data_IF_960177066791
#
_entry.id   IF_960177066791
#
_cell.length_a   1.000
_cell.length_b   1.000
_cell.length_c   1.000
_cell.angle_alpha   90.00
_cell.angle_beta   90.00
_cell.angle_gamma   90.00
#
_symmetry.space_group_name_H-M   'P 1'
#
loop_
_entity.id
_entity.type
_entity.pdbx_description
1 polymer ?
#
# COMPACT_ATOMS: atom_id res chain seq x y z
N UNK A 1 -3.79 -25.10 4.41
CA UNK A 1 -4.06 -25.23 3.08
C UNK A 1 -3.33 -26.60 2.57
N UNK A 2 -4.27 -27.84 1.79
CA UNK A 2 -3.47 -29.34 1.52
C UNK A 2 -2.56 -28.92 0.25
N UNK A 3 -1.98 -29.41 -0.35
CA UNK A 3 -1.92 -29.88 -1.74
C UNK A 3 -2.44 -31.06 -1.75
N UNK A 4 -2.92 -31.10 -2.76
CA UNK A 4 -3.39 -32.22 -3.40
C UNK A 4 -2.86 -33.43 -3.84
N UNK A 5 -3.15 -34.57 -3.47
CA UNK A 5 -1.85 -36.10 -3.62
C UNK A 5 -1.19 -35.80 -4.95
N UNK A 6 -1.88 -35.61 -6.16
CA UNK A 6 -1.39 -36.22 -7.29
C UNK A 6 -0.19 -34.42 -7.96
N UNK A 7 -0.53 -33.25 -6.90
CA UNK A 7 0.55 -31.86 -7.28
C UNK A 7 2.12 -31.90 -5.91
N UNK A 8 1.98 -32.46 -5.30
CA UNK A 8 2.90 -33.23 -4.01
C UNK A 8 3.80 -33.05 -4.93
N UNK A 9 4.07 -33.99 -5.99
CA UNK A 9 5.71 -33.86 -6.55
C UNK A 9 6.21 -32.85 -7.32
N UNK A 10 5.44 -32.10 -7.71
CA UNK A 10 5.71 -30.46 -8.25
C UNK A 10 6.32 -29.85 -7.00
N UNK A 11 6.22 -30.20 -5.85
CA UNK A 11 6.84 -29.40 -4.20
C UNK A 11 7.83 -30.09 -4.36
N UNK A 12 8.25 -31.63 -4.63
CA UNK A 12 9.62 -32.02 -4.00
C UNK A 12 10.95 -31.42 -4.13
N UNK A 13 11.48 -31.09 -2.90
CA UNK A 13 12.83 -31.18 -2.51
C UNK A 13 13.63 -31.85 -2.01
N UNK A 14 14.90 -31.81 -2.56
CA UNK A 14 15.98 -33.23 -1.63
C UNK A 14 16.95 -32.53 -0.49
N UNK A 15 17.22 -32.86 0.60
CA UNK A 15 18.00 -32.65 1.69
C UNK A 15 18.78 -33.60 1.82
N UNK A 16 19.91 -34.08 2.22
CA UNK A 16 21.46 -34.60 2.25
C UNK A 16 20.70 -36.10 2.57
N UNK A 17 19.63 -36.26 3.08
CA UNK A 17 18.92 -37.79 3.21
C UNK A 17 17.85 -38.24 2.81
N UNK A 18 17.13 -37.77 2.16
CA UNK A 18 16.00 -38.11 1.58
C UNK A 18 15.55 -36.79 0.56
N UNK A 19 14.20 -37.24 -0.52
CA UNK A 19 13.42 -37.02 -1.20
C UNK A 19 12.22 -36.45 -0.31
N UNK A 20 11.80 -35.07 0.22
CA UNK A 20 10.71 -34.96 0.54
C UNK A 20 9.77 -34.15 0.00
N UNK A 21 8.37 -34.10 0.27
CA UNK A 21 6.83 -33.71 -0.71
C UNK A 21 6.45 -32.45 0.38
N UNK A 22 5.97 -31.46 -0.10
CA UNK A 22 5.27 -31.05 1.14
C UNK A 22 3.72 -31.59 1.29
N UNK A 23 2.85 -31.36 2.04
CA UNK A 23 1.42 -31.94 2.18
C UNK A 23 1.11 -30.41 2.16
N UNK A 24 1.63 -29.43 3.01
CA UNK A 24 0.56 -28.54 3.40
C UNK A 24 1.93 -27.33 2.39
N UNK A 25 0.71 -26.04 1.68
CA UNK A 25 1.73 -25.47 0.67
C UNK A 25 2.29 -24.32 1.36
N UNK A 26 3.78 -24.35 1.29
CA UNK A 26 4.58 -23.43 2.35
C UNK A 26 4.50 -22.03 1.96
N UNK A 27 4.96 -20.98 2.39
CA UNK A 27 5.11 -19.83 2.08
C UNK A 27 6.31 -19.86 1.19
N UNK A 28 5.93 -18.52 0.20
CA UNK A 28 6.78 -18.68 -0.75
C UNK A 28 6.34 -19.14 -2.48
N UNK A 29 5.29 -20.37 -2.50
CA UNK A 29 4.65 -20.72 -3.35
C UNK A 29 4.23 -19.94 -4.64
N UNK A 30 4.39 -19.29 -5.13
CA UNK A 30 3.89 -18.46 -6.29
C UNK A 30 2.17 -18.57 -6.69
N UNK A 31 1.60 -19.14 -6.50
CA UNK A 31 -0.26 -19.18 -6.55
C UNK A 31 -0.45 -19.20 -4.79
N UNK A 32 0.37 -19.55 -4.40
CA UNK A 32 -0.65 -18.97 -2.30
C UNK A 32 -0.84 -17.89 -2.34
N UNK A 33 -0.60 -16.57 -2.51
CA UNK A 33 -1.38 -15.57 -2.29
C UNK A 33 -2.37 -15.13 -2.78
N UNK A 34 -2.67 -15.81 -4.04
CA UNK A 34 -4.23 -15.81 -4.80
C UNK A 34 -4.91 -16.70 -4.06
N UNK A 35 -4.97 -17.74 -3.83
CA UNK A 35 -5.21 -18.85 -3.28
C UNK A 35 -6.00 -18.18 -1.83
N UNK A 36 -4.93 -17.69 -1.41
CA UNK A 36 -5.02 -17.08 0.19
C UNK A 36 -6.14 -16.20 0.19
N UNK A 37 -6.04 -15.27 -0.55
CA UNK A 37 -6.60 -14.06 -0.64
C UNK A 37 -8.25 -14.31 -1.31
N UNK A 38 -8.50 -15.25 -2.01
CA UNK A 38 -9.75 -16.28 -2.74
C UNK A 38 -10.24 -16.33 -1.46
N UNK A 39 -9.64 -17.15 -0.43
CA UNK A 39 -9.94 -18.12 0.81
C UNK A 39 -10.76 -16.54 1.71
N UNK A 40 -9.54 -15.73 1.89
CA UNK A 40 -10.25 -14.55 3.00
C UNK A 40 -11.36 -13.87 2.38
N UNK A 41 -11.78 -13.44 0.93
CA UNK A 41 -12.52 -13.03 0.77
C UNK A 41 -14.05 -13.93 0.97
N UNK A 42 -13.97 -14.91 0.67
CA UNK A 42 -15.32 -16.12 0.84
C UNK A 42 -15.25 -16.12 1.99
N UNK A 43 -14.64 -16.02 3.11
CA UNK A 43 -14.76 -15.57 4.31
C UNK A 43 -15.76 -14.49 4.97
N UNK A 44 -14.94 -13.09 4.46
CA UNK A 44 -15.08 -11.91 4.92
C UNK A 44 -15.87 -11.32 4.08
N UNK A 45 -16.04 -11.50 2.89
CA UNK A 45 -16.89 -10.74 1.57
C UNK A 45 -18.38 -10.26 2.18
N UNK A 46 -18.30 -11.06 2.60
CA UNK A 46 -20.05 -10.81 3.02
C UNK A 46 -20.36 -9.68 4.40
N UNK A 47 -18.87 -9.12 5.30
CA UNK A 47 -19.07 -8.24 6.40
C UNK A 47 -18.94 -6.71 5.77
N UNK A 48 -19.26 -5.90 5.91
CA UNK A 48 -19.04 -4.24 5.23
C UNK A 48 -17.99 -3.57 6.06
N UNK A 49 -17.94 -3.79 7.28
CA UNK A 49 -17.36 -3.56 8.47
C UNK A 49 -16.04 -3.98 8.50
N UNK A 50 -15.46 -5.08 7.40
CA UNK A 50 -13.81 -5.85 7.27
C UNK A 50 -13.79 -5.54 5.82
N UNK A 51 -12.03 -5.18 6.29
CA UNK A 51 -11.51 -4.78 5.11
C UNK A 51 -10.34 -6.43 5.45
N UNK A 52 -9.77 -7.05 3.87
CA UNK A 52 -8.98 -7.72 4.41
C UNK A 52 -8.00 -7.92 2.82
N UNK A 53 -6.47 -7.36 3.51
CA UNK A 53 -5.30 -7.62 2.39
C UNK A 53 -4.36 -8.33 2.78
N UNK A 54 -4.53 -9.78 2.15
CA UNK A 54 -3.37 -10.82 2.56
C UNK A 54 -3.73 -11.14 4.08
N UNK A 55 -2.67 -11.07 4.74
CA UNK A 55 -2.64 -11.88 6.32
C UNK A 55 -3.15 -10.30 7.22
N UNK A 56 -3.56 -9.54 6.70
CA UNK A 56 -4.00 -7.94 7.62
C UNK A 56 -5.82 -8.08 7.60
N UNK A 57 -6.26 -8.27 8.65
CA UNK A 57 -7.94 -8.27 8.67
C UNK A 57 -7.42 -7.19 9.68
N UNK A 58 -8.22 -5.79 9.03
CA UNK A 58 -8.99 -4.66 9.76
C UNK A 58 -10.72 -4.44 9.59
N UNK A 59 -10.58 -4.04 10.82
CA UNK A 59 -12.35 -4.37 11.61
C UNK A 59 -12.58 -2.70 11.78
N UNK A 60 -13.53 -2.59 11.32
CA UNK A 60 -14.09 -0.95 11.69
C UNK A 60 -15.24 -0.81 12.08
N UNK A 61 -15.43 0.33 12.94
CA UNK A 61 -16.91 0.52 13.60
C UNK A 61 -17.14 1.71 13.54
N UNK A 62 -18.77 2.39 13.92
CA UNK A 62 -18.87 3.82 13.97
C UNK A 62 -18.37 3.90 15.78
N UNK A 63 -19.41 3.05 16.55
CA UNK A 63 -19.51 3.26 17.96
C UNK A 63 -17.75 1.92 18.39
N UNK A 64 -17.56 2.33 19.70
CA UNK A 64 -17.19 1.48 20.59
C UNK A 64 -18.10 0.08 21.02
N UNK A 65 -19.58 -0.03 20.95
CA UNK A 65 -20.12 -0.72 21.40
C UNK A 65 -20.38 -1.74 19.82
N UNK A 66 -20.64 -1.39 18.82
CA UNK A 66 -20.27 -1.56 17.54
C UNK A 66 -19.66 -2.46 17.47
N UNK A 67 -18.36 -1.94 17.47
CA UNK A 67 -16.88 -2.40 17.14
C UNK A 67 -16.37 -3.85 18.12
N UNK A 68 -17.00 -3.66 18.94
CA UNK A 68 -17.01 -5.09 20.33
C UNK A 68 -17.66 -6.35 19.68
N UNK A 69 -19.34 -6.19 18.77
CA UNK A 69 -19.64 -7.03 18.05
C UNK A 69 -19.01 -7.15 17.00
N UNK A 70 -18.17 -6.34 16.08
CA UNK A 70 -17.57 -6.41 15.21
C UNK A 70 -16.57 -7.26 15.12
N UNK A 71 -15.58 -7.10 16.00
CA UNK A 71 -14.34 -8.13 16.57
C UNK A 71 -14.90 -9.35 16.92
N UNK A 72 -15.90 -9.56 17.47
CA UNK A 72 -16.46 -10.82 18.14
C UNK A 72 -17.12 -11.63 16.87
N UNK A 73 -17.87 -11.40 15.63
CA UNK A 73 -18.13 -11.61 14.44
C UNK A 73 -16.75 -12.16 13.71
N UNK A 74 -15.95 -11.53 13.60
CA UNK A 74 -14.34 -11.55 13.03
C UNK A 74 -13.77 -12.59 13.56
N UNK A 75 -13.48 -12.92 15.01
CA UNK A 75 -13.30 -13.97 15.69
C UNK A 75 -13.56 -15.32 15.69
N UNK A 76 -15.14 -15.25 15.94
CA UNK A 76 -15.82 -16.52 15.15
C UNK A 76 -15.44 -16.98 14.09
N UNK A 77 -15.99 -16.62 13.25
CA UNK A 77 -15.24 -16.47 11.84
C UNK A 77 -13.74 -17.35 11.56
N UNK A 78 -12.62 -16.59 12.05
CA UNK A 78 -11.54 -17.26 12.56
C UNK A 78 -11.56 -18.57 13.54
N UNK A 79 -11.94 -18.63 14.41
CA UNK A 79 -12.13 -19.85 15.11
C UNK A 79 -12.96 -21.45 14.77
N UNK A 80 -13.50 -20.87 13.95
CA UNK A 80 -14.66 -21.67 13.23
C UNK A 80 -13.88 -22.35 11.87
N UNK A 81 -13.01 -21.77 11.26
CA UNK A 81 -12.26 -22.09 10.39
C UNK A 81 -11.00 -22.25 10.83
N UNK A 82 -10.76 -22.44 11.93
CA UNK A 82 -9.17 -22.94 12.59
C UNK A 82 -8.27 -21.95 12.05
N UNK A 83 -8.59 -20.62 12.05
CA UNK A 83 -7.29 -19.80 11.89
C UNK A 83 -6.94 -18.64 12.60
N UNK A 84 -5.81 -18.83 12.80
CA UNK A 84 -4.94 -18.77 14.25
C UNK A 84 -4.67 -16.89 13.98
N UNK A 85 -4.85 -15.90 14.79
CA UNK A 85 -4.41 -15.18 15.09
C UNK A 85 -2.92 -14.60 15.73
N UNK A 86 -2.19 -14.17 15.31
CA UNK A 86 -1.02 -13.58 16.91
C UNK A 86 -1.17 -12.97 17.43
N UNK A 87 -1.71 -12.76 19.05
CA UNK A 87 -2.15 -11.94 19.70
C UNK A 87 -1.16 -10.73 19.92
N UNK A 88 0.08 -10.76 20.00
CA UNK A 88 1.30 -9.93 19.93
C UNK A 88 1.12 -9.13 18.82
N UNK A 89 0.85 -9.22 17.89
CA UNK A 89 0.53 -8.22 16.30
C UNK A 89 -1.12 -8.15 16.05
N UNK A 90 -2.20 -8.34 17.12
CA UNK A 90 -3.47 -7.94 17.14
C UNK A 90 -3.26 -6.01 17.57
N UNK A 91 -4.04 -5.04 17.26
CA UNK A 91 -4.25 -4.27 17.78
C UNK A 91 -5.78 -3.78 17.84
N UNK A 92 -6.37 -3.85 19.22
CA UNK A 92 -7.75 -3.78 19.16
C UNK A 92 -8.17 -2.26 19.92
N UNK A 93 -9.75 -1.93 19.73
CA UNK A 93 -10.39 -0.44 20.25
C UNK A 93 -9.73 0.46 20.36
N UNK A 94 -8.84 0.28 19.00
CA UNK A 94 -8.17 1.93 19.16
C UNK A 94 -8.69 2.55 18.10
N UNK A 95 -8.18 4.49 18.00
CA UNK A 95 -8.95 5.12 16.73
C UNK A 95 -7.88 5.44 15.90
N UNK A 96 -6.48 5.08 16.18
CA UNK A 96 -5.52 5.33 15.08
C UNK A 96 -4.80 4.02 14.88
N UNK A 97 -5.11 3.34 13.55
CA UNK A 97 -4.62 2.28 13.17
C UNK A 97 -3.09 2.64 12.00
N UNK A 98 -2.07 1.68 12.04
CA UNK A 98 -0.92 1.41 10.73
C UNK A 98 -1.28 0.39 10.13
N UNK A 99 -1.78 0.34 8.68
CA UNK A 99 -2.37 -0.26 7.87
C UNK A 99 -1.30 -0.36 6.85
N UNK A 100 -1.14 -1.28 5.95
CA UNK A 100 -0.19 -0.97 4.63
C UNK A 100 0.66 -0.08 4.72
N UNK A 101 1.34 0.36 5.68
CA UNK A 101 2.58 1.46 5.24
C UNK A 101 1.76 2.67 5.65
N UNK A 102 0.12 3.17 5.97
CA UNK A 102 -0.62 4.46 5.89
C UNK A 102 -0.97 3.96 7.53
N UNK A 103 -1.43 5.38 7.98
CA UNK A 103 -2.05 5.27 9.41
C UNK A 103 -3.47 5.61 8.63
N UNK A 104 -4.50 5.52 9.22
CA UNK A 104 -6.19 5.64 9.26
C UNK A 104 -6.14 6.36 10.83
N UNK A 105 -6.88 7.35 10.59
CA UNK A 105 -7.77 7.57 11.87
C UNK A 105 -8.85 8.61 11.41
N UNK A 106 -10.21 7.81 11.96
CA UNK A 106 -11.24 8.47 11.25
C UNK A 106 -11.54 8.65 10.38
N UNK A 107 -12.08 9.45 9.29
CA UNK A 107 -11.56 9.88 7.97
C UNK A 107 -10.31 9.83 7.12
N UNK A 108 -9.55 10.02 8.20
CA UNK A 108 -8.00 11.11 8.25
C UNK A 108 -6.75 9.74 7.59
N UNK A 109 -6.40 9.96 5.85
CA UNK A 109 -5.42 8.83 5.49
C UNK A 109 -3.87 9.56 5.49
N UNK A 110 -3.07 9.09 6.28
CA UNK A 110 -1.67 9.55 6.51
C UNK A 110 -0.57 8.67 6.01
N UNK A 111 0.59 8.98 5.17
CA UNK A 111 1.64 7.91 5.28
C UNK A 111 2.10 7.56 6.83
N UNK A 112 2.72 6.54 7.19
CA UNK A 112 3.09 6.33 8.13
C UNK A 112 4.63 6.65 8.82
N UNK A 113 4.48 7.30 10.26
CA UNK A 113 5.45 8.18 10.68
C UNK A 113 6.87 7.32 10.66
N UNK A 114 6.70 6.03 10.38
CA UNK A 114 8.17 5.42 10.69
C UNK A 114 8.66 5.21 9.52
N UNK A 115 7.64 5.40 8.39
CA UNK A 115 8.36 5.57 6.94
C UNK A 115 8.00 6.39 6.65
N UNK A 116 8.06 7.99 6.79
CA UNK A 116 8.09 9.14 7.21
C UNK A 116 9.84 9.27 7.55
N UNK A 117 10.24 8.76 8.58
CA UNK A 117 11.64 8.56 9.38
C UNK A 117 12.47 7.96 8.34
N UNK A 118 11.81 6.78 7.67
CA UNK A 118 13.23 6.31 6.95
C UNK A 118 13.20 6.50 5.71
N UNK A 119 12.30 7.74 5.29
CA UNK A 119 12.73 8.63 3.89
C UNK A 119 13.43 9.62 4.20
N UNK A 120 13.25 10.14 5.54
CA UNK A 120 14.38 10.93 5.93
C UNK A 120 15.72 10.52 5.93
N UNK A 121 16.02 9.36 6.33
CA UNK A 121 17.42 9.14 6.58
C UNK A 121 18.15 8.19 5.40
N UNK A 122 16.94 8.47 4.02
CA UNK A 122 17.30 7.90 3.45
C UNK A 122 18.47 8.56 2.11
N UNK A 123 19.96 7.76 1.99
CA UNK A 123 20.56 8.79 1.41
C UNK A 123 20.39 8.29 -0.31
N UNK A 124 20.84 9.41 -0.87
CA UNK A 124 21.12 9.65 -2.21
C UNK A 124 21.72 8.16 -2.58
N UNK A 125 21.01 7.95 -3.66
CA UNK A 125 21.39 6.70 -4.51
C UNK A 125 23.00 6.40 -5.60
N UNK A 126 23.60 5.91 -5.04
CA UNK A 126 24.81 5.53 -5.61
C UNK A 126 24.88 4.55 -6.85
N UNK A 127 23.90 4.26 -7.06
CA UNK A 127 23.23 3.47 -8.61
C UNK A 127 22.41 2.83 -9.04
N UNK A 128 21.87 2.76 -10.15
CA UNK A 128 20.57 2.75 -10.88
C UNK A 128 19.99 1.73 -9.86
N UNK A 129 20.14 0.43 -9.19
CA UNK A 129 19.26 -0.70 -8.35
C UNK A 129 18.84 0.46 -7.34
N UNK A 130 19.34 1.08 -6.42
CA UNK A 130 19.43 2.23 -5.47
C UNK A 130 18.36 3.00 -5.78
N UNK A 131 18.60 3.62 -6.88
CA UNK A 131 17.39 4.82 -7.79
C UNK A 131 15.79 4.26 -7.66
N UNK A 132 16.09 3.03 -8.35
CA UNK A 132 14.89 2.39 -8.62
C UNK A 132 13.84 1.72 -7.21
N UNK A 133 14.85 1.57 -6.20
CA UNK A 133 13.85 1.17 -4.85
C UNK A 133 13.37 2.46 -4.33
N UNK A 134 14.32 3.57 -4.08
CA UNK A 134 13.65 4.80 -4.15
C UNK A 134 12.61 5.39 -4.77
N UNK A 135 12.73 5.18 -6.14
CA UNK A 135 11.28 5.34 -6.98
C UNK A 135 10.12 4.54 -6.55
N UNK A 136 10.27 3.28 -6.27
CA UNK A 136 8.97 2.39 -6.22
C UNK A 136 8.92 2.89 -5.00
N UNK A 137 8.94 2.80 -4.09
CA UNK A 137 8.90 3.70 -2.43
C UNK A 137 7.96 4.76 -2.27
N UNK A 138 8.96 5.81 -3.34
CA UNK A 138 8.20 6.88 -3.62
C UNK A 138 6.84 6.95 -4.13
N UNK A 139 6.62 6.37 -5.49
CA UNK A 139 5.53 5.76 -6.48
C UNK A 139 4.34 5.01 -5.55
N UNK A 140 4.70 4.36 -4.35
CA UNK A 140 3.74 3.73 -3.24
C UNK A 140 3.01 5.15 -3.06
N UNK A 141 3.68 5.77 -2.61
CA UNK A 141 3.11 7.40 -1.87
C UNK A 141 2.82 8.52 -2.53
N UNK A 142 2.85 8.16 -3.78
CA UNK A 142 2.55 9.35 -4.96
C UNK A 142 1.18 9.74 -4.79
N UNK A 143 0.19 9.40 -4.81
CA UNK A 143 -1.48 9.66 -4.08
C UNK A 143 -1.15 10.53 -3.35
N UNK A 144 -0.13 11.26 -2.41
CA UNK A 144 -0.24 12.21 -1.36
C UNK A 144 0.56 13.04 -1.89
N UNK A 145 1.06 13.03 -2.97
CA UNK A 145 1.79 14.25 -3.91
C UNK A 145 1.55 14.91 -5.04
N UNK A 146 1.02 15.76 -4.92
CA UNK A 146 1.09 17.11 -6.33
C UNK A 146 2.11 16.90 -7.40
N UNK A 147 1.33 16.86 -8.76
CA UNK A 147 2.68 17.04 -9.50
C UNK A 147 3.66 16.11 -9.30
N UNK A 148 3.52 15.22 -8.47
CA UNK A 148 4.60 13.36 -8.51
C UNK A 148 5.16 13.42 -9.94
N UNK A 149 5.07 12.82 -11.16
CA UNK A 149 5.40 13.03 -11.94
C UNK A 149 6.44 13.82 -12.82
N UNK A 150 6.14 15.06 -11.92
CA UNK A 150 7.01 16.36 -13.01
C UNK A 150 7.89 16.08 -11.85
N UNK A 151 7.72 16.29 -10.68
CA UNK A 151 8.60 16.20 -9.48
C UNK A 151 10.03 14.75 -9.62
N UNK A 152 9.43 13.86 -9.97
CA UNK A 152 10.74 12.79 -10.41
C UNK A 152 10.95 12.62 -11.64
N UNK A 153 10.80 13.65 -12.50
CA UNK A 153 11.01 13.64 -14.02
C UNK A 153 12.64 13.07 -14.33
N UNK A 154 13.91 13.88 -13.85
CA UNK A 154 15.11 13.78 -13.56
C UNK A 154 14.96 12.37 -13.35
N UNK A 155 15.08 12.45 -12.72
CA UNK A 155 15.80 10.87 -12.04
C UNK A 155 14.98 10.02 -12.37
N UNK A 156 13.73 9.88 -12.44
CA UNK A 156 13.00 8.81 -13.70
C UNK A 156 13.56 8.75 -15.32
N UNK A 157 14.11 9.72 -15.83
CA UNK A 157 14.86 9.33 -16.96
C UNK A 157 16.53 9.39 -16.74
N UNK A 158 16.99 9.12 -15.70
CA UNK A 158 18.28 8.57 -15.27
C UNK A 158 18.11 6.90 -14.95
N UNK A 159 16.83 6.79 -14.59
CA UNK A 159 16.66 5.28 -13.75
C UNK A 159 16.42 4.01 -15.49
N UNK A 160 16.42 4.84 -16.79
CA UNK A 160 16.17 3.77 -18.20
C UNK A 160 17.48 2.97 -18.17
N UNK A 161 17.08 2.13 -18.80
CA UNK A 161 18.46 0.99 -18.57
C UNK A 161 19.49 1.56 -19.90
N UNK A 162 19.10 2.56 -20.52
CA UNK A 162 20.01 2.82 -22.01
C UNK A 162 20.37 3.90 -21.85
N UNK A 163 20.48 4.70 -20.09
CA UNK A 163 21.02 5.95 -20.07
C UNK A 163 22.22 5.26 -19.06
N UNK A 164 23.23 6.25 -19.25
CA UNK A 164 24.72 6.17 -18.38
C UNK A 164 23.99 6.43 -17.08
N UNK A 165 24.55 5.81 -16.08
CA UNK A 165 24.16 6.42 -14.87
C UNK A 165 26.09 6.95 -14.50
N UNK A 166 24.97 8.89 -14.21
CA UNK A 166 25.54 9.44 -14.10
C UNK A 166 24.96 11.02 -12.90
N UNK A 167 25.05 11.17 -11.88
CA UNK A 167 24.35 11.73 -10.36
C UNK A 167 24.91 12.95 -10.35
N UNK A 168 24.19 13.99 -11.15
CA UNK A 168 24.53 15.11 -10.75
C UNK A 168 23.22 16.19 -10.10
N UNK A 169 24.17 17.51 -10.12
CA UNK A 169 22.83 18.26 -9.49
C UNK A 169 21.54 18.45 -9.60
N UNK A 170 21.04 18.20 -10.79
CA UNK A 170 19.56 18.38 -11.25
C UNK A 170 19.01 17.10 -10.32
N UNK A 171 19.90 15.58 -10.35
CA UNK A 171 19.17 14.56 -9.61
C UNK A 171 19.25 14.79 -8.27
N UNK A 172 19.91 15.51 -7.54
CA UNK A 172 19.95 15.35 -5.94
C UNK A 172 19.36 16.37 -5.77
N UNK A 173 18.92 17.36 -6.24
CA UNK A 173 17.74 18.43 -6.25
C UNK A 173 16.55 17.98 -6.45
N UNK A 174 16.10 17.13 -7.66
CA UNK A 174 14.49 16.54 -7.51
C UNK A 174 14.52 15.13 -6.78
N UNK A 175 15.82 14.69 -6.13
CA UNK A 175 15.47 13.58 -4.78
C UNK A 175 15.33 14.64 -3.65
N UNK A 176 15.90 15.31 -2.97
CA UNK A 176 15.50 15.93 -2.13
C UNK A 176 14.04 16.79 -2.12
N UNK A 177 14.05 17.29 -3.43
CA UNK A 177 12.64 17.63 -3.08
C UNK A 177 11.59 16.97 -3.28
N UNK A 178 11.67 15.18 -3.74
CA UNK A 178 10.41 14.07 -3.50
C UNK A 178 10.90 13.53 -1.98
N UNK A 179 12.02 13.67 -1.43
CA UNK A 179 12.13 13.37 0.19
C UNK A 179 11.11 14.44 0.81
N UNK A 180 11.13 15.76 0.66
CA UNK A 180 10.46 17.12 1.41
C UNK A 180 8.74 16.89 0.98
N UNK A 181 8.63 16.28 -0.06
CA UNK A 181 7.29 16.45 -0.92
C UNK A 181 6.67 15.11 0.46
N UNK A 182 6.98 14.20 0.21
CA UNK A 182 6.70 12.87 1.22
C UNK A 182 6.76 12.93 2.86
N UNK A 183 8.05 14.19 2.86
CA UNK A 183 7.87 14.31 4.63
C UNK A 183 6.78 15.06 4.95
N UNK A 184 6.40 16.17 4.35
CA UNK A 184 5.15 17.42 3.97
C UNK A 184 4.00 17.03 3.71
N UNK A 185 3.95 15.72 3.24
CA UNK A 185 3.13 14.48 2.78
C UNK A 185 1.15 15.67 3.26
N UNK A 186 0.42 15.61 2.78
CA UNK A 186 -0.78 16.15 3.22
C UNK A 186 -1.27 14.89 3.97
N UNK A 187 -2.52 15.38 4.87
CA UNK A 187 -3.25 14.71 5.37
C UNK A 187 -4.69 13.88 4.37
N UNK A 188 -4.62 13.09 3.78
CA UNK A 188 -5.86 12.85 2.68
C UNK A 188 -7.11 12.53 3.83
N UNK A 189 -8.29 13.01 2.81
CA UNK A 189 -9.40 12.43 3.10
C UNK A 189 -9.84 10.92 2.57
N UNK A 190 -10.47 10.06 3.85
CA UNK A 190 -11.17 8.97 3.27
C UNK A 190 -12.32 9.14 2.07
N UNK A 191 -12.44 8.34 1.20
CA UNK A 191 -13.83 8.74 0.19
C UNK A 191 -15.00 8.46 0.97
N UNK A 192 -16.15 9.28 1.01
CA UNK A 192 -16.99 8.94 0.93
C UNK A 192 -17.36 9.00 -0.39
N UNK A 193 -18.67 7.67 -0.67
CA UNK A 193 -18.86 7.38 -2.06
C UNK A 193 -20.14 8.11 -1.78
N UNK A 194 -20.73 8.24 -0.88
CA UNK A 194 -22.44 8.65 -1.10
C UNK A 194 -22.40 10.51 -1.40
N UNK A 195 -21.02 10.96 -1.04
CA UNK A 195 -20.83 11.99 -1.40
C UNK A 195 -20.42 12.21 -3.02
N UNK A 196 -20.43 13.57 -3.28
CA UNK A 196 -19.98 13.72 -5.25
C UNK A 196 -18.57 14.45 -4.85
N UNK A 197 -18.03 13.83 -6.11
CA UNK A 197 -16.34 14.35 -5.94
C UNK A 197 -16.24 15.13 -7.15
N UNK A 198 -15.24 15.92 -6.70
CA UNK A 198 -14.77 17.16 -7.34
C UNK A 198 -13.46 16.88 -7.80
N UNK A 199 -13.20 16.96 -9.22
CA UNK A 199 -11.87 16.37 -9.96
C UNK A 199 -11.16 18.37 -10.06
N UNK A 200 -10.20 18.64 -10.19
CA UNK A 200 -9.49 19.42 -10.63
C UNK A 200 -8.38 18.94 -11.19
N UNK A 201 -8.03 19.53 -12.56
CA UNK A 201 -7.32 18.96 -13.18
C UNK A 201 -6.16 20.70 -13.76
N UNK A 202 -5.12 20.06 -14.09
CA UNK A 202 -4.02 20.72 -15.00
C UNK A 202 -3.34 20.46 -15.87
N UNK A 203 -2.82 20.34 -16.99
CA UNK A 203 -1.59 20.18 -18.14
C UNK A 203 -0.96 21.11 -18.81
N UNK A 204 0.35 20.59 -18.24
CA UNK A 204 1.16 20.89 -19.25
C UNK A 204 1.81 20.38 -20.04
N UNK A 205 2.82 20.48 -21.33
CA UNK A 205 3.28 20.26 -22.82
C UNK A 205 3.86 18.60 -22.57
N UNK A 206 4.10 18.32 -21.21
CA UNK A 206 4.46 17.38 -21.13
C UNK A 206 3.91 15.93 -19.92
N UNK A 207 3.42 16.46 -18.87
CA UNK A 207 2.28 15.49 -17.93
C UNK A 207 0.97 16.21 -17.62
N UNK A 208 0.07 15.80 -17.39
CA UNK A 208 -0.83 16.44 -16.99
C UNK A 208 -0.93 16.07 -14.72
N UNK A 209 -1.94 16.55 -14.35
CA UNK A 209 -2.06 16.24 -12.83
C UNK A 209 -3.62 16.59 -12.62
N UNK A 210 -3.89 16.13 -11.59
CA UNK A 210 -5.33 16.00 -11.03
C UNK A 210 -5.91 15.60 -9.65
N UNK A 211 -6.52 16.19 -9.03
CA UNK A 211 -6.92 16.56 -7.59
C UNK A 211 -8.28 15.77 -7.68
N UNK A 212 -8.52 14.73 -6.93
CA UNK A 212 -9.80 14.15 -6.37
C UNK A 212 -9.91 14.66 -5.43
N UNK A 213 -10.42 15.37 -4.56
CA UNK A 213 -11.09 15.89 -3.54
C UNK A 213 -12.56 15.94 -2.88
N UNK A 214 -12.79 15.97 -2.27
CA UNK A 214 -14.16 15.86 -1.43
C UNK A 214 -14.80 17.46 -0.50
N UNK A 215 -16.23 17.70 -0.38
CA UNK A 215 -16.33 18.94 0.60
C UNK A 215 -16.37 18.13 2.04
N UNK A 216 -15.97 18.78 2.72
CA UNK A 216 -16.06 18.51 4.43
C UNK A 216 -17.44 19.43 4.89
N UNK A 217 -17.19 19.03 5.92
CA UNK A 217 -18.91 19.56 7.18
C UNK A 217 -19.22 20.81 6.70
N UNK A 218 -18.10 21.70 6.63
CA UNK A 218 -17.47 22.79 6.70
C UNK A 218 -17.35 23.88 5.41
N UNK A 219 -17.75 23.12 3.96
CA UNK A 219 -17.67 23.26 2.66
C UNK A 219 -16.34 23.21 2.42
N UNK A 220 -14.87 23.30 3.33
CA UNK A 220 -13.95 22.98 2.80
C UNK A 220 -13.56 21.65 1.92
N UNK A 221 -12.57 21.91 0.89
CA UNK A 221 -12.29 21.28 -0.28
C UNK A 221 -10.98 20.14 0.20
N UNK A 222 -11.10 18.94 0.26
CA UNK A 222 -9.92 18.10 1.11
C UNK A 222 -10.02 17.50 -0.14
N UNK A 223 -8.43 17.24 0.26
CA UNK A 223 -7.86 16.00 -1.22
C UNK A 223 -8.25 14.75 -1.29
N UNK A 224 -8.37 13.66 -1.59
CA UNK A 224 -8.82 12.24 -1.31
C UNK A 224 -7.19 11.61 -2.07
N UNK A 225 -7.30 12.21 -3.29
CA UNK A 225 -5.62 11.59 -4.13
C UNK A 225 -5.27 12.94 -4.72
N UNK A 226 -4.10 12.44 -5.52
CA UNK A 226 -3.79 13.34 -6.12
C UNK A 226 -3.32 12.25 -6.89
N UNK A 227 -3.12 12.58 -8.39
CA UNK A 227 -2.53 12.76 -9.40
C UNK A 227 -1.90 12.81 -10.52
N UNK A 228 -0.88 12.29 -10.93
CA UNK A 228 -0.07 12.85 -12.05
C UNK A 228 0.21 11.90 -13.40
N UNK A 229 0.66 12.35 -14.68
CA UNK A 229 1.18 11.59 -15.34
C UNK A 229 1.53 11.81 -16.59
N UNK A 230 3.28 11.83 -16.78
CA UNK A 230 3.98 11.99 -17.89
C UNK A 230 3.10 11.57 -19.30
N UNK A 231 3.33 12.61 -20.52
CA UNK A 231 2.55 12.73 -21.57
C UNK A 231 3.51 11.62 -22.02
N UNK A 232 2.87 10.95 -23.44
CA UNK A 232 3.55 9.75 -24.07
C UNK A 232 4.36 11.56 -24.80
N UNK A 233 5.53 11.33 -25.87
CA UNK A 233 5.35 11.85 -26.90
C UNK A 233 4.82 10.62 -28.04
N UNK A 234 3.96 11.51 -28.87
CA UNK A 234 3.29 10.90 -30.23
C UNK A 234 4.35 11.27 -31.29
#
# INVERSE_FOLDING_TARGET
MLVLPHARKYTAFRTHKELLQWCVAPMGMAGMPGIWSRLMRSLFDKFPFVVVYLDDICVYSKTMDEHVEHVRVVLEVLCNEKLYARLDKCVFGVDKVNILGHTISGDRLQVNSSKVRAIEEWAAPTNRKELLSFLGMAGYYRKFIANYAKLILPISELAKDKVPWEWMDQHNKAFLVVKAALQQAPVLQLPDFDQPFIITTDASGYCCGAVLSQLDANEEDRPVAFLSKKLSET
#
